data_IF_767874511026
#
_entry.id   IF_767874511026
#
_cell.length_a   1.000
_cell.length_b   1.000
_cell.length_c   1.000
_cell.angle_alpha   90.00
_cell.angle_beta   90.00
_cell.angle_gamma   90.00
#
_symmetry.space_group_name_H-M   'P 1'
#
loop_
_entity.id
_entity.type
_entity.pdbx_description
1 polymer ?
#
# COMPACT_ATOMS: atom_id res chain seq x y z
N UNK A 1 -9.88 -13.39 33.02
CA UNK A 1 -9.61 -13.95 32.01
C UNK A 1 -9.40 -14.81 31.94
N UNK A 2 -10.13 -15.98 31.06
CA UNK A 2 -10.39 -17.38 30.47
C UNK A 2 -9.41 -17.34 29.29
N UNK A 3 -8.35 -17.99 29.46
CA UNK A 3 -7.43 -18.14 28.31
C UNK A 3 -7.67 -19.49 27.13
N UNK A 4 -7.56 -19.42 26.39
CA UNK A 4 -7.79 -20.76 25.05
C UNK A 4 -6.64 -21.67 25.06
N UNK A 5 -6.29 -22.71 25.01
CA UNK A 5 -5.46 -23.49 24.22
C UNK A 5 -5.85 -24.31 23.03
N UNK A 6 -5.99 -23.73 21.96
CA UNK A 6 -6.38 -24.64 20.29
C UNK A 6 -5.32 -25.70 20.40
N UNK A 7 -5.93 -26.50 20.70
CA UNK A 7 -5.17 -27.80 20.45
C UNK A 7 -5.22 -28.32 18.64
N UNK A 8 -3.97 -28.52 17.90
CA UNK A 8 -4.39 -29.30 16.94
C UNK A 8 -5.83 -30.09 16.88
N UNK A 9 -6.55 -30.02 15.51
CA UNK A 9 -7.73 -30.99 15.67
C UNK A 9 -7.07 -32.61 15.25
N UNK A 10 -5.47 -32.69 14.58
CA UNK A 10 -4.56 -34.08 14.81
C UNK A 10 -3.13 -33.76 15.48
N UNK A 11 -2.98 -34.73 16.29
CA UNK A 11 -1.87 -34.86 17.40
C UNK A 11 -0.91 -35.39 16.03
N UNK A 12 -0.33 -34.35 15.55
CA UNK A 12 0.69 -34.81 14.55
C UNK A 12 1.55 -33.56 14.91
N UNK A 13 3.25 -34.72 15.56
CA UNK A 13 4.28 -33.21 16.36
C UNK A 13 4.69 -32.31 15.52
N UNK A 14 4.25 -31.78 14.44
CA UNK A 14 4.76 -31.16 13.48
C UNK A 14 3.79 -29.95 12.96
N UNK A 15 2.44 -29.81 13.24
CA UNK A 15 1.73 -28.70 12.84
C UNK A 15 1.50 -28.01 13.79
N UNK A 16 2.02 -26.89 14.15
CA UNK A 16 1.99 -25.59 14.54
C UNK A 16 0.23 -25.15 14.69
N UNK A 17 0.03 -24.50 16.37
CA UNK A 17 -1.03 -23.90 16.38
C UNK A 17 -1.81 -22.81 15.38
N UNK A 18 -2.76 -23.00 14.86
CA UNK A 18 -3.44 -22.37 13.96
C UNK A 18 -3.16 -20.91 14.25
N UNK A 19 -2.65 -20.10 15.53
CA UNK A 19 -2.66 -19.17 16.18
C UNK A 19 -1.61 -18.89 17.07
N UNK A 20 -1.11 -18.26 17.20
CA UNK A 20 0.07 -17.92 18.82
C UNK A 20 -0.85 -18.47 20.29
N UNK A 21 -0.38 -19.24 21.00
CA UNK A 21 -0.83 -19.94 21.52
C UNK A 21 -0.08 -20.54 23.18
N UNK A 22 -0.58 -20.22 23.65
CA UNK A 22 -2.13 -19.71 24.87
C UNK A 22 -2.37 -18.17 24.76
N UNK A 23 -3.45 -17.93 24.04
CA UNK A 23 -4.33 -16.88 24.24
C UNK A 23 -5.71 -16.69 24.44
N UNK A 24 -6.20 -15.28 24.66
CA UNK A 24 -7.60 -15.23 25.21
C UNK A 24 -8.64 -15.35 23.76
N UNK A 25 -9.86 -15.62 23.95
CA UNK A 25 -10.46 -14.92 22.54
C UNK A 25 -10.41 -13.69 21.79
N UNK A 26 -10.46 -12.84 22.89
CA UNK A 26 -10.62 -11.78 22.24
C UNK A 26 -8.90 -11.47 21.75
N UNK A 27 -7.75 -11.51 22.02
CA UNK A 27 -6.82 -11.86 21.60
C UNK A 27 -6.75 -12.64 19.77
N UNK A 28 -7.22 -13.42 20.16
CA UNK A 28 -7.41 -14.32 18.73
C UNK A 28 -8.26 -13.71 17.56
N UNK A 29 -9.57 -13.20 18.24
CA UNK A 29 -10.36 -12.13 17.22
C UNK A 29 -10.09 -10.85 17.17
N UNK A 30 -8.80 -10.01 18.16
CA UNK A 30 -8.39 -9.04 17.97
C UNK A 30 -7.12 -8.58 16.37
N UNK A 31 -6.10 -9.56 16.91
CA UNK A 31 -4.78 -9.81 16.57
C UNK A 31 -4.73 -10.59 15.33
N UNK A 32 -5.32 -11.69 15.14
CA UNK A 32 -4.82 -12.97 14.33
C UNK A 32 -5.89 -13.16 13.77
N UNK A 33 -7.30 -13.17 13.62
CA UNK A 33 -8.24 -13.42 12.45
C UNK A 33 -8.33 -11.90 11.99
N UNK A 34 -8.50 -12.30 10.69
CA UNK A 34 -9.23 -11.22 9.50
C UNK A 34 -10.46 -11.37 9.24
N UNK A 35 -11.42 -10.67 10.31
CA UNK A 35 -12.94 -10.94 10.01
C UNK A 35 -13.45 -10.35 9.44
N UNK A 36 -12.80 -9.68 8.47
CA UNK A 36 -13.42 -8.60 7.23
C UNK A 36 -13.00 -9.15 5.63
N UNK A 37 -12.35 -9.83 5.37
CA UNK A 37 -11.69 -10.98 4.37
C UNK A 37 -12.99 -11.76 4.15
N UNK A 38 -13.00 -11.52 2.86
CA UNK A 38 -13.61 -12.68 2.23
C UNK A 38 -14.21 -14.18 2.44
N UNK A 39 -14.70 -14.47 3.13
CA UNK A 39 -14.67 -16.19 3.70
C UNK A 39 -14.72 -17.01 2.83
N UNK A 40 -13.45 -18.24 2.75
CA UNK A 40 -13.26 -18.70 2.02
C UNK A 40 -14.32 -19.95 1.77
N UNK A 41 -14.31 -20.38 0.75
CA UNK A 41 -15.42 -22.03 0.29
C UNK A 41 -15.42 -23.27 1.72
N UNK A 42 -14.43 -23.03 2.26
CA UNK A 42 -13.90 -24.06 3.30
C UNK A 42 -14.69 -23.68 4.48
N UNK A 43 -14.75 -22.32 4.92
CA UNK A 43 -15.14 -21.88 5.90
C UNK A 43 -16.78 -22.03 5.68
N UNK A 44 -17.15 -21.95 4.58
CA UNK A 44 -18.71 -21.71 4.22
C UNK A 44 -19.01 -23.14 4.70
N UNK A 45 -18.51 -24.51 4.16
CA UNK A 45 -18.77 -25.77 4.25
C UNK A 45 -18.71 -26.10 5.83
N UNK A 46 -17.56 -25.39 6.61
CA UNK A 46 -18.07 -25.52 8.22
C UNK A 46 -18.85 -25.06 8.63
N UNK A 47 -19.47 -23.71 8.32
CA UNK A 47 -20.83 -23.14 8.41
C UNK A 47 -22.10 -24.11 8.36
N UNK A 48 -22.03 -24.41 7.28
CA UNK A 48 -22.83 -25.23 6.49
C UNK A 48 -23.41 -26.71 7.37
N UNK A 49 -22.37 -27.22 8.02
CA UNK A 49 -22.38 -28.54 9.06
C UNK A 49 -22.89 -28.33 10.07
N UNK A 50 -22.79 -27.09 10.58
CA UNK A 50 -22.53 -26.52 11.72
C UNK A 50 -24.56 -25.38 12.29
N UNK A 51 -25.08 -25.16 10.92
CA UNK A 51 -26.32 -24.69 10.65
C UNK A 51 -27.68 -25.23 10.88
N UNK A 52 -28.23 -25.22 12.04
CA UNK A 52 -29.40 -25.94 12.20
C UNK A 52 -30.87 -25.41 11.90
N UNK A 53 -30.97 -25.03 10.83
CA UNK A 53 -31.75 -24.68 9.68
C UNK A 53 -31.32 -25.50 8.23
N UNK A 54 -32.10 -26.17 7.92
CA UNK A 54 -31.53 -26.96 6.84
C UNK A 54 -31.61 -26.14 5.60
N UNK A 55 -32.56 -24.89 5.24
CA UNK A 55 -32.14 -24.17 4.14
C UNK A 55 -31.05 -22.88 4.30
N UNK A 56 -30.52 -22.94 5.10
CA UNK A 56 -29.64 -22.24 5.37
C UNK A 56 -28.46 -22.87 5.34
N UNK A 57 -28.29 -24.23 6.00
CA UNK A 57 -27.21 -25.07 5.77
C UNK A 57 -27.03 -25.32 4.19
N UNK A 58 -28.29 -25.93 3.45
CA UNK A 58 -28.10 -26.25 2.37
C UNK A 58 -27.68 -24.76 1.32
N UNK A 59 -28.32 -23.74 1.77
CA UNK A 59 -27.41 -22.58 1.20
C UNK A 59 -25.99 -22.36 1.08
N UNK A 60 -25.56 -22.30 2.00
CA UNK A 60 -23.78 -22.20 2.66
C UNK A 60 -23.13 -23.36 1.95
N UNK A 61 -24.03 -24.01 1.56
CA UNK A 61 -23.28 -25.65 1.00
C UNK A 61 -23.28 -25.09 -0.72
N UNK A 62 -23.99 -24.64 -1.28
CA UNK A 62 -24.14 -24.38 -2.36
C UNK A 62 -23.49 -23.53 -2.73
N UNK A 63 -22.83 -22.48 -2.03
CA UNK A 63 -22.31 -21.53 -1.77
C UNK A 63 -20.99 -21.85 -2.30
N UNK A 64 -20.53 -22.85 -1.65
CA UNK A 64 -19.34 -23.20 -1.33
C UNK A 64 -19.14 -24.63 -2.97
N UNK A 65 -20.09 -24.78 -3.32
CA UNK A 65 -19.87 -25.98 -3.76
C UNK A 65 -19.13 -25.62 -5.92
N UNK A 66 -19.33 -26.30 -6.54
CA UNK A 66 -18.99 -25.92 -8.18
C UNK A 66 -20.17 -24.81 -8.89
N UNK A 67 -21.51 -25.48 -8.65
CA UNK A 67 -22.81 -24.95 -9.25
C UNK A 67 -23.26 -23.42 -8.26
N UNK A 68 -22.52 -23.01 -7.21
CA UNK A 68 -22.71 -21.94 -6.85
C UNK A 68 -21.67 -20.79 -6.82
N UNK A 69 -20.74 -21.61 -8.18
CA UNK A 69 -19.01 -20.82 -7.80
C UNK A 69 -19.52 -19.35 -8.50
N UNK A 70 -20.33 -19.20 -9.27
CA UNK A 70 -20.68 -17.75 -9.61
C UNK A 70 -21.63 -16.65 -8.83
N UNK A 71 -22.14 -17.69 -7.87
CA UNK A 71 -23.01 -17.18 -6.84
C UNK A 71 -22.01 -16.72 -6.24
N UNK A 72 -20.95 -17.59 -5.53
CA UNK A 72 -20.11 -16.99 -4.38
C UNK A 72 -19.09 -16.25 -4.92
N UNK A 73 -18.77 -16.01 -6.24
CA UNK A 73 -17.76 -14.64 -6.23
C UNK A 73 -18.82 -13.67 -6.76
N UNK A 74 -19.98 -13.73 -6.73
CA UNK A 74 -20.71 -12.61 -7.12
C UNK A 74 -21.21 -11.49 -5.58
N UNK A 75 -21.47 -12.66 -4.64
CA UNK A 75 -22.27 -12.37 -3.24
C UNK A 75 -21.45 -12.14 -2.24
N UNK A 76 -20.02 -13.15 -2.55
CA UNK A 76 -18.92 -13.30 -1.00
C UNK A 76 -17.53 -12.67 -1.92
N UNK A 77 -17.39 -12.55 -3.03
CA UNK A 77 -15.96 -12.32 -3.37
C UNK A 77 -15.99 -10.62 -3.73
N UNK A 78 -16.80 -10.48 -4.48
CA UNK A 78 -17.28 -9.21 -5.33
C UNK A 78 -17.33 -7.72 -4.01
N UNK A 79 -18.71 -8.43 -3.37
CA UNK A 79 -18.67 -7.68 -2.67
C UNK A 79 -18.05 -7.41 -0.81
N UNK A 80 -16.97 -8.36 -0.60
CA UNK A 80 -16.60 -8.70 0.04
C UNK A 80 -16.60 -9.21 1.30
N UNK A 81 -17.50 -9.96 1.36
CA UNK A 81 -18.77 -10.49 2.80
C UNK A 81 -17.60 -10.85 3.22
N UNK A 82 -17.36 -10.02 4.82
CA UNK A 82 -16.51 -10.85 5.57
C UNK A 82 -17.52 -11.83 6.77
N UNK A 83 -16.91 -12.45 7.15
CA UNK A 83 -17.24 -13.57 8.86
C UNK A 83 -18.36 -13.21 9.19
N UNK A 84 -18.36 -11.83 9.95
CA UNK A 84 -19.55 -11.25 10.27
C UNK A 84 -20.76 -10.84 9.48
N UNK A 85 -20.33 -10.68 8.61
CA UNK A 85 -21.53 -10.34 7.46
C UNK A 85 -22.39 -11.38 7.39
N UNK A 86 -21.68 -12.74 7.06
CA UNK A 86 -21.92 -14.07 6.59
C UNK A 86 -22.91 -15.29 7.93
N UNK A 87 -22.20 -14.51 9.31
CA UNK A 87 -22.75 -14.77 10.39
C UNK A 87 -24.41 -14.59 10.67
N UNK A 88 -24.25 -13.04 10.36
CA UNK A 88 -25.63 -12.14 10.47
C UNK A 88 -26.57 -12.95 9.44
N UNK A 89 -26.33 -13.08 8.30
CA UNK A 89 -27.05 -13.50 7.19
C UNK A 89 -27.75 -15.47 7.35
N UNK A 90 -26.39 -16.11 8.28
CA UNK A 90 -26.75 -17.49 8.36
C UNK A 90 -26.90 -17.78 10.03
N UNK A 91 -27.91 -17.27 10.92
CA UNK A 91 -27.97 -17.12 12.23
C UNK A 91 -27.89 -18.53 12.65
N UNK A 92 -28.75 -19.54 12.28
CA UNK A 92 -28.35 -20.75 12.48
C UNK A 92 -27.18 -21.95 12.52
N UNK A 93 -25.99 -21.26 12.11
CA UNK A 93 -24.84 -21.83 11.57
C UNK A 93 -24.32 -21.43 13.36
N UNK A 94 -23.84 -22.27 14.06
CA UNK A 94 -23.11 -22.39 15.10
C UNK A 94 -21.95 -23.20 15.27
N UNK A 95 -20.88 -22.57 14.46
CA UNK A 95 -19.44 -23.84 15.14
C UNK A 95 -19.03 -23.88 16.13
N UNK A 96 -17.81 -24.81 15.88
CA UNK A 96 -17.27 -24.68 17.31
C UNK A 96 -16.09 -23.73 17.14
N UNK A 97 -15.57 -23.07 18.43
CA UNK A 97 -14.90 -21.60 17.91
C UNK A 97 -13.48 -21.90 17.39
N UNK A 98 -12.88 -23.15 17.97
CA UNK A 98 -11.49 -23.85 17.31
C UNK A 98 -11.75 -24.04 16.10
N UNK A 99 -12.52 -24.93 15.73
CA UNK A 99 -12.43 -25.24 14.35
C UNK A 99 -12.80 -23.91 13.00
N UNK A 100 -13.57 -22.79 13.38
CA UNK A 100 -13.47 -21.47 13.17
C UNK A 100 -12.51 -20.49 13.01
N UNK A 101 -11.48 -20.31 14.23
CA UNK A 101 -10.18 -19.65 14.29
C UNK A 101 -9.29 -20.51 13.45
N UNK A 102 -9.67 -21.79 13.02
CA UNK A 102 -8.42 -22.44 12.43
C UNK A 102 -8.73 -22.09 10.89
N UNK A 103 -9.90 -22.22 10.54
CA UNK A 103 -10.18 -21.30 8.41
C UNK A 103 -10.51 -20.05 8.43
N UNK A 104 -10.37 -19.18 9.93
CA UNK A 104 -10.59 -17.70 9.39
C UNK A 104 -9.44 -17.14 8.94
N UNK A 105 -9.68 -16.18 7.42
CA UNK A 105 -8.07 -16.03 6.93
C UNK A 105 -7.49 -15.18 8.29
N UNK A 106 -5.98 -15.24 8.28
CA UNK A 106 -5.47 -14.45 9.36
C UNK A 106 -5.00 -13.49 9.19
N UNK A 107 -4.85 -12.23 9.78
CA UNK A 107 -4.83 -10.90 9.84
C UNK A 107 -3.15 -10.71 10.03
N UNK A 108 -2.82 -9.81 8.73
CA UNK A 108 -1.92 -9.40 8.08
C UNK A 108 -1.13 -8.19 8.69
N UNK A 109 0.02 -7.92 8.66
CA UNK A 109 0.80 -6.68 8.97
C UNK A 109 0.16 -5.62 7.54
N UNK A 110 0.58 -4.60 8.16
CA UNK A 110 0.15 -3.56 6.71
C UNK A 110 1.51 -3.00 6.77
N UNK A 111 2.24 -2.46 5.72
CA UNK A 111 3.05 -1.75 5.69
C UNK A 111 2.57 -0.14 5.11
N UNK A 112 3.65 0.68 5.69
CA UNK A 112 3.39 1.71 5.38
C UNK A 112 5.17 2.56 4.90
N UNK A 113 4.79 3.43 4.32
CA UNK A 113 6.22 3.44 3.97
C UNK A 113 6.55 5.04 4.89
N UNK A 114 7.88 4.88 5.49
CA UNK A 114 8.29 6.20 6.61
C UNK A 114 8.60 7.15 6.07
N UNK A 115 7.89 8.16 6.36
CA UNK A 115 8.08 9.76 6.08
C UNK A 115 8.95 10.60 6.94
N UNK A 116 9.60 10.23 7.15
CA UNK A 116 10.70 10.62 8.35
C UNK A 116 11.76 10.39 8.44
N UNK A 117 13.13 11.26 9.00
CA UNK A 117 14.06 11.14 8.68
C UNK A 117 14.79 11.09 10.49
N UNK A 118 15.27 10.01 10.94
CA UNK A 118 15.83 10.03 11.91
C UNK A 118 17.10 10.76 12.30
N UNK A 119 17.73 11.66 11.02
CA UNK A 119 18.62 12.80 11.01
C UNK A 119 18.23 13.77 11.85
N UNK A 120 16.43 14.23 11.28
CA UNK A 120 15.68 15.28 11.71
C UNK A 120 14.91 14.94 12.97
N UNK A 121 14.59 13.94 13.44
CA UNK A 121 14.21 13.31 14.70
C UNK A 121 14.36 11.87 15.00
N UNK A 122 15.18 11.24 15.84
CA UNK A 122 15.82 10.03 16.31
C UNK A 122 14.84 9.62 16.87
N UNK A 123 13.98 10.36 17.61
CA UNK A 123 12.89 9.82 18.48
C UNK A 123 11.97 9.74 17.87
N UNK A 124 10.99 9.89 16.71
CA UNK A 124 10.26 9.61 16.10
C UNK A 124 10.06 9.22 15.29
N UNK A 125 9.42 7.88 14.37
CA UNK A 125 8.69 7.60 13.08
C UNK A 125 7.37 8.67 12.67
N UNK A 126 7.74 8.69 11.59
CA UNK A 126 6.29 9.28 11.00
C UNK A 126 5.71 8.41 9.81
N UNK A 127 4.80 8.44 9.77
CA UNK A 127 4.00 7.75 8.50
C UNK A 127 2.86 8.79 7.86
N UNK A 128 2.60 8.39 6.43
CA UNK A 128 1.77 9.25 5.65
C UNK A 128 0.47 8.33 5.23
N UNK A 129 -0.45 8.49 5.84
CA UNK A 129 -1.75 7.87 5.49
C UNK A 129 -2.94 8.09 5.13
N UNK A 130 -3.62 7.64 3.69
CA UNK A 130 -4.65 7.91 3.27
C UNK A 130 -5.74 7.05 3.82
N UNK A 131 -6.91 7.51 5.04
CA UNK A 131 -7.88 6.83 5.54
C UNK A 131 -8.52 6.16 4.22
N UNK A 132 -8.55 4.77 4.32
CA UNK A 132 -9.24 4.13 3.60
C UNK A 132 -11.08 3.90 3.79
N UNK A 133 -11.59 4.62 3.18
CA UNK A 133 -13.23 4.42 3.11
C UNK A 133 -13.21 4.88 1.94
N UNK A 134 -14.09 4.23 0.95
CA UNK A 134 -14.25 4.47 -0.41
C UNK A 134 -15.32 3.34 -1.33
N UNK A 135 -16.13 3.44 -1.77
CA UNK A 135 -16.80 2.81 -2.38
C UNK A 135 -16.41 1.72 -3.04
N UNK A 136 -16.72 0.32 -2.67
CA UNK A 136 -16.16 -0.84 -3.39
C UNK A 136 -16.12 -0.82 -5.05
N UNK A 137 -15.53 -0.81 -5.75
CA UNK A 137 -14.93 -0.69 -7.11
C UNK A 137 -16.10 -1.54 -8.04
N UNK A 138 -16.58 -2.70 -7.39
CA UNK A 138 -17.79 -3.80 -8.26
C UNK A 138 -18.87 -3.57 -7.26
N UNK A 139 -19.00 -3.09 -5.99
CA UNK A 139 -20.21 -2.90 -5.79
C UNK A 139 -20.16 -1.77 -4.87
N UNK A 140 -20.38 -0.63 -5.61
CA UNK A 140 -20.58 0.88 -5.48
C UNK A 140 -21.16 1.50 -4.15
N UNK A 141 -22.65 0.54 -3.67
CA UNK A 141 -23.61 0.17 -3.06
C UNK A 141 -22.91 0.27 -1.47
N UNK A 142 -21.21 -0.42 -1.49
CA UNK A 142 -21.02 -1.01 -0.30
C UNK A 142 -19.51 -0.23 0.34
N UNK A 143 -18.73 0.20 1.26
CA UNK A 143 -17.69 1.02 1.26
C UNK A 143 -16.77 -0.28 1.51
N UNK A 144 -15.66 0.26 1.02
CA UNK A 144 -14.22 -0.52 1.37
C UNK A 144 -13.57 0.58 2.58
N UNK A 145 -13.58 -0.60 3.97
CA UNK A 145 -12.82 0.08 4.95
C UNK A 145 -11.62 -0.52 5.10
N UNK A 146 -10.54 0.00 5.04
CA UNK A 146 -9.41 -0.33 5.97
C UNK A 146 -9.30 -0.83 7.45
N UNK A 147 -9.15 -1.79 7.57
CA UNK A 147 -8.47 -2.26 9.21
C UNK A 147 -7.66 -1.22 9.41
N UNK A 148 -5.80 -1.47 8.87
CA UNK A 148 -5.41 -0.73 9.71
C UNK A 148 -5.42 0.78 9.63
N UNK A 149 -5.81 1.16 8.79
CA UNK A 149 -5.62 2.60 8.46
C UNK A 149 -6.96 3.50 8.97
N UNK A 150 -7.68 2.92 9.40
CA UNK A 150 -9.29 3.21 10.39
C UNK A 150 -8.55 3.23 11.22
N UNK A 151 -8.07 2.17 11.72
CA UNK A 151 -7.28 1.82 13.36
C UNK A 151 -6.71 2.96 13.70
N UNK A 152 -5.37 3.39 12.89
CA UNK A 152 -4.34 4.60 12.99
C UNK A 152 -5.18 6.08 12.95
N UNK A 153 -6.50 5.78 12.89
CA UNK A 153 -7.07 7.18 12.60
C UNK A 153 -7.98 7.54 14.21
N UNK A 154 -8.17 6.13 14.94
CA UNK A 154 -8.25 6.23 15.89
C UNK A 154 -7.56 6.24 17.12
N UNK A 155 -6.22 6.54 17.10
CA UNK A 155 -5.35 6.49 17.95
C UNK A 155 -4.65 7.64 18.18
N UNK A 156 -4.94 7.77 20.04
CA UNK A 156 -4.51 9.02 20.45
C UNK A 156 -3.15 9.41 20.70
N UNK A 157 -2.44 10.39 21.77
CA UNK A 157 -1.28 10.48 22.20
C UNK A 157 -1.58 9.38 23.39
N UNK A 158 0.09 8.70 23.52
CA UNK A 158 -0.27 7.63 24.66
C UNK A 158 -0.64 6.06 23.96
N UNK A 159 -1.57 5.93 23.43
CA UNK A 159 -1.69 4.69 22.31
C UNK A 159 -0.36 3.84 21.99
N UNK A 160 -0.48 2.67 22.23
CA UNK A 160 0.31 1.57 21.94
C UNK A 160 0.34 0.77 20.53
N UNK A 161 1.16 1.09 19.49
CA UNK A 161 1.23 0.25 18.37
C UNK A 161 2.13 -1.04 18.19
N UNK A 162 1.96 -1.92 17.74
CA UNK A 162 2.96 -3.30 17.55
C UNK A 162 3.71 -2.95 15.81
N UNK A 163 4.81 -2.37 15.93
CA UNK A 163 5.20 -2.22 14.69
C UNK A 163 6.61 -2.95 14.52
N UNK A 164 6.91 -3.14 13.44
CA UNK A 164 8.34 -3.37 13.13
C UNK A 164 8.91 -2.59 11.50
N UNK A 165 10.48 -2.69 11.18
CA UNK A 165 10.65 -1.86 10.37
C UNK A 165 11.15 -2.77 9.58
N UNK A 166 10.73 -2.55 7.98
CA UNK A 166 11.36 -3.68 6.79
C UNK A 166 12.41 -2.49 6.25
N UNK A 167 13.50 -2.67 5.84
CA UNK A 167 14.24 -2.10 5.06
C UNK A 167 13.71 -1.75 3.97
N UNK A 168 14.33 -0.67 3.26
CA UNK A 168 13.35 0.01 1.66
C UNK A 168 14.87 0.74 1.06
N UNK A 169 14.34 0.38 -0.17
CA UNK A 169 15.43 0.80 -1.61
C UNK A 169 15.24 1.93 -2.01
N UNK A 170 14.48 2.49 -0.80
CA UNK A 170 14.88 4.24 -1.63
C UNK A 170 15.83 4.81 -0.13
N UNK A 171 16.67 4.78 -1.13
CA UNK A 171 18.03 5.36 0.31
C UNK A 171 18.43 6.29 -0.86
N UNK A 172 19.30 7.35 -0.33
CA UNK A 172 20.38 8.57 -0.93
C UNK A 172 21.20 7.77 -1.96
N UNK A 173 21.45 8.33 -3.33
CA UNK A 173 22.89 7.62 -3.72
C UNK A 173 23.92 7.92 -2.58
N UNK A 174 24.97 6.72 -2.63
CA UNK A 174 26.06 7.17 -1.97
C UNK A 174 27.10 8.35 -2.76
N UNK A 175 26.98 8.96 -3.94
CA UNK A 175 27.51 9.82 -4.66
C UNK A 175 26.60 11.38 -4.39
N UNK A 176 26.93 12.18 -3.57
CA UNK A 176 25.77 13.43 -3.49
C UNK A 176 25.99 14.48 -4.52
N UNK A 177 26.72 14.07 -5.80
CA UNK A 177 26.63 14.54 -6.72
C UNK A 177 25.36 14.44 -7.67
N UNK A 178 25.35 13.00 -7.55
CA UNK A 178 24.28 12.04 -8.50
C UNK A 178 23.28 12.53 -8.40
N UNK A 179 22.65 13.13 -9.59
CA UNK A 179 21.00 13.68 -9.50
C UNK A 179 19.78 12.40 -9.02
N UNK A 180 18.84 13.20 -8.49
CA UNK A 180 17.59 12.69 -7.74
C UNK A 180 16.26 13.08 -8.27
N UNK A 181 15.29 12.07 -8.46
CA UNK A 181 14.18 12.49 -9.13
C UNK A 181 13.24 11.61 -8.77
N UNK A 182 12.74 12.20 -7.71
CA UNK A 182 11.48 11.69 -6.59
C UNK A 182 10.01 11.71 -7.81
N UNK A 183 9.03 10.79 -7.66
CA UNK A 183 7.96 10.67 -8.17
C UNK A 183 7.07 9.85 -7.35
N UNK A 184 6.06 11.02 -6.65
CA UNK A 184 5.20 10.42 -5.93
C UNK A 184 3.84 11.40 -5.35
N UNK A 185 2.95 10.92 -6.13
CA UNK A 185 1.69 11.92 -6.22
C UNK A 185 0.56 11.00 -4.87
N UNK A 186 0.12 12.01 -4.32
CA UNK A 186 -0.55 12.21 -2.78
C UNK A 186 0.49 11.31 -1.89
N UNK A 187 0.28 10.15 -1.07
CA UNK A 187 0.66 9.72 -0.29
C UNK A 187 1.98 9.37 -0.58
N UNK A 188 2.02 9.44 -2.21
CA UNK A 188 3.26 8.41 -2.68
C UNK A 188 4.45 9.18 -1.72
N UNK A 189 3.83 10.96 -1.65
CA UNK A 189 5.42 11.18 -1.05
C UNK A 189 6.25 11.45 0.46
N UNK A 190 5.17 10.21 0.99
CA UNK A 190 5.89 10.02 2.14
C UNK A 190 7.30 9.32 2.00
N UNK A 191 8.25 8.75 0.90
CA UNK A 191 10.19 8.26 1.31
C UNK A 191 10.36 10.06 1.11
N UNK A 192 9.80 10.83 0.14
CA UNK A 192 10.75 11.86 -0.46
C UNK A 192 10.46 12.82 0.80
N UNK A 193 9.50 13.10 1.76
CA UNK A 193 9.87 13.97 2.80
C UNK A 193 10.93 13.55 3.91
N UNK A 194 10.64 11.95 3.88
CA UNK A 194 12.03 11.49 4.75
C UNK A 194 13.21 11.83 4.40
N UNK A 195 13.44 11.63 2.91
CA UNK A 195 14.82 12.13 2.15
C UNK A 195 14.90 13.63 1.95
N UNK A 196 14.25 14.14 1.83
CA UNK A 196 14.10 15.91 2.35
C UNK A 196 14.31 16.22 4.08
N UNK A 197 13.73 15.66 4.85
CA UNK A 197 14.16 15.66 6.17
C UNK A 197 16.14 15.48 6.42
N UNK A 198 16.00 14.21 5.89
CA UNK A 198 17.46 13.27 5.97
C UNK A 198 18.26 14.68 5.32
N UNK A 199 18.67 15.11 4.37
CA UNK A 199 19.10 16.13 3.42
C UNK A 199 19.73 17.13 3.84
N UNK A 200 18.11 17.26 4.40
CA UNK A 200 17.94 18.92 5.22
C UNK A 200 18.77 18.88 7.00
N UNK A 201 18.59 17.93 7.41
CA UNK A 201 19.18 18.22 8.83
C UNK A 201 20.78 17.38 9.05
N UNK A 202 20.60 16.37 8.01
CA UNK A 202 22.32 16.03 7.96
C UNK A 202 23.67 17.01 7.74
N UNK A 203 23.27 18.27 7.60
CA UNK A 203 24.24 18.89 6.56
C UNK A 203 24.66 18.99 5.71
N UNK A 204 23.80 16.99 5.12
CA UNK A 204 24.58 16.69 3.76
C UNK A 204 24.05 17.63 2.43
N UNK A 205 25.32 18.18 2.15
CA UNK A 205 25.50 19.74 0.91
C UNK A 205 25.32 18.34 -0.10
N UNK A 206 24.27 18.54 -0.64
CA UNK A 206 24.17 17.51 -1.86
C UNK A 206 24.18 18.98 -3.14
N UNK A 207 25.17 18.40 -4.33
CA UNK A 207 25.54 19.57 -5.38
C UNK A 207 24.66 18.95 -6.46
N UNK A 208 24.34 17.74 -6.56
CA UNK A 208 23.40 16.86 -7.44
C UNK A 208 21.87 17.35 -7.51
N UNK A 209 20.81 17.58 -8.34
CA UNK A 209 20.11 18.06 -8.56
C UNK A 209 18.91 17.27 -7.91
N UNK A 210 18.13 18.14 -7.24
CA UNK A 210 17.16 16.49 -6.66
C UNK A 210 15.75 17.28 -7.13
N UNK A 211 14.91 16.74 -7.64
CA UNK A 211 13.76 16.74 -7.87
C UNK A 211 12.74 16.06 -7.78
N UNK A 212 11.08 16.85 -7.11
CA UNK A 212 9.92 15.76 -7.26
C UNK A 212 8.98 16.89 -7.94
N UNK A 213 8.31 15.38 -8.09
CA UNK A 213 7.17 15.69 -9.44
C UNK A 213 5.84 15.12 -7.77
N UNK A 214 5.23 16.09 -7.38
CA UNK A 214 4.35 15.68 -6.52
C UNK A 214 2.54 15.77 -7.64
N UNK A 215 1.77 15.03 -7.27
CA UNK A 215 0.37 15.41 -7.26
C UNK A 215 -0.72 15.02 -6.30
N UNK A 216 -1.50 15.89 -6.54
CA UNK A 216 -2.97 15.80 -5.94
C UNK A 216 -4.38 16.66 -6.51
N UNK A 217 -5.40 16.46 -5.92
CA UNK A 217 -6.62 16.57 -6.75
C UNK A 217 -6.31 18.16 -6.75
N UNK A 218 -7.08 18.37 -5.76
CA UNK A 218 -6.68 20.16 -5.79
C UNK A 218 -5.56 20.73 -4.71
N UNK A 219 -5.31 21.66 -5.30
CA UNK A 219 -4.34 22.56 -4.62
C UNK A 219 -4.91 23.28 -2.92
N UNK A 220 -5.95 23.54 -3.14
CA UNK A 220 -6.72 24.13 -1.82
C UNK A 220 -7.20 22.89 -0.79
N UNK A 221 -7.22 21.67 -0.94
CA UNK A 221 -7.82 20.60 -0.30
C UNK A 221 -6.86 19.32 -0.22
N UNK A 222 -5.84 18.87 -1.29
CA UNK A 222 -4.82 17.79 -0.35
C UNK A 222 -3.74 18.09 -1.20
N UNK A 223 -3.20 19.41 -1.28
CA UNK A 223 -1.66 19.44 -1.32
C UNK A 223 -0.83 19.54 -0.18
N UNK A 224 -0.80 18.15 0.54
CA UNK A 224 0.35 17.67 1.66
C UNK A 224 1.88 18.39 1.76
N UNK A 225 1.82 18.60 2.43
CA UNK A 225 3.21 18.96 3.09
C UNK A 225 3.83 20.34 2.52
N UNK A 226 3.01 21.00 2.04
CA UNK A 226 3.00 22.16 1.01
C UNK A 226 4.00 22.92 1.48
N UNK A 227 4.24 23.57 3.23
CA UNK A 227 5.08 24.23 3.96
C UNK A 227 6.41 23.84 4.05
N UNK A 228 6.75 22.30 4.13
CA UNK A 228 7.90 21.82 4.16
C UNK A 228 8.24 21.79 2.72
N UNK A 229 7.70 21.40 1.57
CA UNK A 229 8.19 21.09 0.64
C UNK A 229 8.67 22.62 0.04
N UNK A 230 8.27 23.79 0.22
CA UNK A 230 8.08 25.56 -0.23
C UNK A 230 9.60 25.71 0.49
N UNK A 231 9.67 25.50 1.94
CA UNK A 231 10.89 25.65 2.48
C UNK A 231 11.82 24.54 1.75
N UNK A 232 12.08 23.20 1.99
CA UNK A 232 13.09 22.71 1.19
C UNK A 232 13.45 23.12 0.09
N UNK A 233 12.26 23.55 -1.22
CA UNK A 233 12.66 24.41 -2.41
C UNK A 233 13.20 26.07 -1.90
N UNK A 234 13.20 26.78 -1.21
CA UNK A 234 13.82 27.98 -0.19
C UNK A 234 15.29 27.46 0.08
N UNK A 235 15.52 26.56 0.47
CA UNK A 235 16.92 25.89 1.52
C UNK A 235 17.94 25.75 0.13
N UNK A 236 16.90 25.12 -0.99
CA UNK A 236 17.94 24.76 -1.80
C UNK A 236 18.21 22.91 -1.96
N UNK A 237 17.65 22.24 -0.70
CA UNK A 237 17.65 21.18 -0.93
C UNK A 237 16.93 20.13 -1.80
N UNK A 238 15.73 20.96 -2.19
CA UNK A 238 14.59 20.06 -3.75
C UNK A 238 15.12 21.47 -4.39
N UNK A 239 16.12 20.96 -5.60
CA UNK A 239 16.24 22.17 -6.88
C UNK A 239 14.88 22.45 -7.72
N UNK A 240 14.08 21.22 -7.96
CA UNK A 240 12.78 21.57 -8.39
C UNK A 240 11.63 20.77 -7.85
N UNK A 241 10.27 21.92 -7.86
CA UNK A 241 9.07 21.33 -7.80
C UNK A 241 8.14 21.33 -8.71
N UNK A 242 7.93 19.91 -9.17
CA UNK A 242 6.50 20.16 -10.17
C UNK A 242 5.05 19.42 -9.49
N UNK A 243 4.51 20.47 -9.91
CA UNK A 243 2.83 20.38 -8.91
C UNK A 243 1.97 19.75 -10.27
N UNK A 244 1.14 18.37 -10.02
CA UNK A 244 0.09 18.22 -10.63
C UNK A 244 -0.95 18.04 -10.17
N UNK A 245 -2.00 19.41 -10.07
CA UNK A 245 -3.67 19.49 -9.48
C UNK A 245 -4.26 18.61 -10.50
N UNK A 246 -5.07 16.75 -10.39
CA UNK A 246 -5.27 16.99 -11.24
C UNK A 246 -7.24 17.15 -11.40
N UNK A 247 -7.73 18.30 -10.82
CA UNK A 247 -8.92 18.92 -10.33
C UNK A 247 -9.33 19.90 -10.41
N UNK A 248 -8.23 21.01 -10.70
CA UNK A 248 -8.12 22.00 -10.51
C UNK A 248 -8.55 22.98 -12.15
N UNK A 249 -8.19 22.56 -12.95
CA UNK A 249 -8.19 22.67 -14.47
C UNK A 249 -9.11 21.83 -15.04
N UNK A 250 -9.83 22.08 -16.35
CA UNK A 250 -10.69 21.13 -17.16
C UNK A 250 -9.92 20.10 -17.27
N UNK A 251 -8.73 19.97 -17.84
CA UNK A 251 -8.04 19.35 -18.31
C UNK A 251 -7.56 18.01 -17.00
N UNK A 252 -7.08 17.31 -17.10
CA UNK A 252 -6.66 16.65 -16.16
C UNK A 252 -4.86 16.56 -16.34
N UNK A 253 -4.31 16.65 -15.19
CA UNK A 253 -3.09 16.83 -14.65
C UNK A 253 -2.68 16.19 -13.95
N UNK A 254 -1.48 15.09 -14.54
CA UNK A 254 -0.63 14.15 -13.78
C UNK A 254 0.98 14.34 -13.76
N UNK A 255 1.38 13.66 -12.67
CA UNK A 255 3.03 13.46 -12.96
C UNK A 255 3.60 13.31 -14.09
N UNK A 256 3.15 12.33 -15.19
CA UNK A 256 3.75 11.79 -15.95
C UNK A 256 3.49 12.96 -16.98
N UNK A 257 2.91 13.83 -17.25
CA UNK A 257 2.37 14.74 -17.87
C UNK A 257 2.95 15.27 -17.77
N UNK A 258 4.07 15.71 -16.72
CA UNK A 258 5.12 17.16 -16.40
C UNK A 258 6.16 16.42 -16.70
N UNK A 259 6.38 15.14 -16.36
CA UNK A 259 7.84 14.42 -16.88
C UNK A 259 7.92 14.61 -18.38
N UNK A 260 6.87 14.32 -19.16
CA UNK A 260 7.05 14.52 -20.84
C UNK A 260 7.15 16.09 -21.16
N UNK A 261 7.10 17.00 -20.06
CA UNK A 261 7.14 18.38 -20.77
C UNK A 261 8.48 18.60 -20.40
N UNK A 262 9.17 17.79 -19.24
CA UNK A 262 10.38 18.64 -18.92
C UNK A 262 11.39 17.36 -19.54
N UNK A 263 10.80 16.37 -19.99
CA UNK A 263 11.62 15.13 -20.46
C UNK A 263 13.33 15.59 -21.60
N UNK A 264 12.96 16.71 -22.19
CA UNK A 264 14.53 17.56 -22.40
C UNK A 264 15.58 17.84 -21.42
N UNK A 265 14.87 18.15 -20.07
CA UNK A 265 15.67 18.30 -18.84
C UNK A 265 15.83 17.05 -18.42
N UNK A 266 15.29 16.29 -17.95
CA UNK A 266 15.30 14.88 -17.33
C UNK A 266 16.16 14.03 -18.22
N UNK A 267 16.23 14.03 -19.41
CA UNK A 267 16.79 13.04 -20.22
C UNK A 267 18.31 13.23 -20.03
N UNK A 268 18.84 14.17 -19.90
CA UNK A 268 20.40 14.25 -19.41
C UNK A 268 20.86 13.83 -18.43
N UNK A 269 20.14 14.22 -17.22
CA UNK A 269 19.99 13.85 -15.57
C UNK A 269 20.08 12.36 -15.65
N UNK A 270 18.56 11.45 -16.66
CA UNK A 270 19.00 10.10 -16.52
C UNK A 270 19.79 9.24 -17.39
N UNK A 271 20.21 9.50 -18.57
CA UNK A 271 20.68 8.67 -19.11
C UNK A 271 22.44 9.08 -19.06
N UNK A 272 22.93 10.65 -19.15
CA UNK A 272 24.67 10.93 -18.86
C UNK A 272 24.88 10.85 -17.01
N UNK A 273 23.92 11.70 -16.42
CA UNK A 273 24.33 12.06 -15.05
C UNK A 273 24.34 11.42 -13.98
N UNK A 274 24.19 9.97 -14.36
CA UNK A 274 23.56 8.89 -13.69
C UNK A 274 22.38 8.63 -12.39
N UNK A 275 21.48 9.89 -13.01
CA UNK A 275 20.79 10.19 -11.64
C UNK A 275 19.67 8.52 -11.65
N UNK A 276 19.23 9.17 -10.24
CA UNK A 276 18.28 7.91 -9.44
C UNK A 276 17.28 8.57 -9.49
N UNK A 277 16.05 7.37 -10.16
CA UNK A 277 14.65 7.69 -10.41
C UNK A 277 13.77 6.65 -9.52
N UNK A 278 13.00 7.75 -8.23
CA UNK A 278 12.28 6.86 -7.52
C UNK A 278 10.65 7.20 -7.81
N UNK A 279 9.89 6.10 -7.89
CA UNK A 279 8.79 6.57 -7.59
C UNK A 279 7.69 5.70 -6.48
N UNK A 280 6.77 5.92 -5.95
CA UNK A 280 6.17 5.78 -4.87
C UNK A 280 4.95 6.55 -5.12
N UNK A 281 4.08 5.37 -5.06
CA UNK A 281 2.78 5.32 -4.93
C UNK A 281 1.60 4.37 -5.43
N UNK A 282 0.38 4.77 -6.16
CA UNK A 282 -0.11 3.76 -6.51
C UNK A 282 0.22 2.73 -7.95
N UNK A 283 -0.05 1.54 -8.38
CA UNK A 283 0.57 1.03 -8.91
C UNK A 283 -0.02 1.26 -10.62
N UNK A 284 -0.87 1.53 -11.27
CA UNK A 284 -1.20 2.46 -12.07
C UNK A 284 -0.23 3.42 -12.94
N UNK A 285 -0.09 4.38 -11.35
CA UNK A 285 0.73 5.80 -11.56
C UNK A 285 1.95 4.97 -11.99
N UNK A 286 2.42 4.26 -11.31
CA UNK A 286 4.05 3.46 -11.84
C UNK A 286 4.08 3.09 -12.80
N UNK A 287 3.13 2.21 -13.59
CA UNK A 287 3.24 1.90 -14.57
C UNK A 287 3.04 3.09 -16.09
N UNK A 288 2.38 4.14 -15.44
CA UNK A 288 2.34 5.67 -16.32
C UNK A 288 3.75 6.37 -16.57
N UNK A 289 4.12 6.55 -15.27
CA UNK A 289 5.71 6.48 -15.37
C UNK A 289 6.87 5.86 -15.83
N UNK A 290 6.81 4.62 -15.66
CA UNK A 290 7.65 3.75 -16.64
C UNK A 290 7.30 3.83 -18.01
N UNK A 291 6.12 4.03 -18.55
CA UNK A 291 5.96 4.51 -19.65
C UNK A 291 6.62 5.77 -20.48
N UNK A 292 6.11 6.76 -19.42
CA UNK A 292 6.84 7.99 -19.79
C UNK A 292 8.18 7.98 -19.80
N UNK A 293 9.21 7.41 -18.98
CA UNK A 293 10.48 7.32 -19.39
C UNK A 293 11.01 5.99 -20.20
N UNK A 294 9.98 5.38 -20.61
CA UNK A 294 10.43 4.63 -22.20
C UNK A 294 10.35 5.48 -23.27
N UNK A 295 9.11 6.39 -23.24
CA UNK A 295 9.11 7.42 -24.21
C UNK A 295 9.91 8.04 -24.57
N UNK A 296 10.86 8.92 -23.43
CA UNK A 296 11.66 9.82 -23.22
C UNK A 296 13.16 9.29 -23.94
N UNK A 297 13.29 7.95 -23.46
CA UNK A 297 13.91 7.28 -24.13
C UNK A 297 14.26 7.19 -25.63
N UNK A 298 12.87 6.62 -26.03
CA UNK A 298 12.84 6.76 -27.70
C UNK A 298 13.09 8.17 -28.20
N UNK A 299 12.54 8.89 -27.53
CA UNK A 299 12.10 10.41 -28.10
C UNK A 299 13.93 11.03 -27.64
N UNK A 300 14.25 10.63 -27.13
CA UNK A 300 15.32 12.07 -26.70
C UNK A 300 16.83 11.32 -26.87
N UNK A 301 16.73 9.77 -26.62
CA UNK A 301 17.61 8.67 -26.64
C UNK A 301 18.07 8.45 -28.04
N UNK A 302 16.80 8.56 -29.00
CA UNK A 302 16.41 8.06 -30.38
C UNK A 302 16.76 6.34 -30.14
N UNK A 303 16.25 5.88 -29.28
CA UNK A 303 16.23 4.46 -28.88
C UNK A 303 15.04 4.03 -29.72
N UNK A 304 15.27 2.46 -30.28
CA UNK A 304 14.10 1.97 -30.80
C UNK A 304 13.46 1.38 -29.61
N UNK A 305 12.12 1.16 -29.68
CA UNK A 305 11.38 0.70 -28.54
C UNK A 305 11.79 -0.43 -27.96
N UNK A 306 12.64 -1.47 -28.08
CA UNK A 306 13.18 -2.55 -28.05
C UNK A 306 14.54 -2.07 -26.91
N UNK A 307 15.43 -0.86 -27.56
CA UNK A 307 16.34 -0.41 -26.52
C UNK A 307 15.37 0.13 -25.59
N UNK A 308 15.11 1.42 -25.55
CA UNK A 308 14.55 1.91 -24.54
C UNK A 308 13.75 0.71 -23.31
N UNK A 309 12.83 -0.20 -23.51
CA UNK A 309 12.24 -1.07 -22.63
C UNK A 309 13.82 -1.89 -22.17
N UNK A 310 15.06 -1.89 -22.83
CA UNK A 310 16.41 -2.89 -21.88
C UNK A 310 16.83 -1.91 -21.44
N UNK A 311 16.52 -0.26 -21.66
CA UNK A 311 17.29 0.64 -21.09
C UNK A 311 16.64 0.63 -19.84
N UNK A 312 15.02 1.06 -19.54
CA UNK A 312 14.72 1.26 -18.13
C UNK A 312 14.83 -0.43 -17.19
N UNK A 313 15.04 -1.83 -18.02
CA UNK A 313 15.65 -2.61 -17.52
C UNK A 313 16.71 -2.80 -16.35
N UNK A 314 18.12 -1.99 -17.47
CA UNK A 314 19.51 -1.60 -17.27
C UNK A 314 18.59 -0.21 -15.80
N UNK A 315 18.41 0.48 -15.73
CA UNK A 315 18.42 1.03 -14.94
C UNK A 315 17.80 0.06 -13.53
N UNK A 316 16.78 -0.15 -13.62
CA UNK A 316 16.16 -1.16 -12.84
C UNK A 316 17.46 -1.93 -11.83
N UNK A 317 17.74 -2.82 -12.86
CA UNK A 317 19.04 -3.75 -12.17
C UNK A 317 20.08 -2.99 -11.61
N UNK A 318 20.27 -1.86 -12.01
CA UNK A 318 21.35 -0.92 -11.29
C UNK A 318 21.55 -0.09 -9.76
N UNK A 319 19.65 -0.79 -9.63
CA UNK A 319 19.35 0.19 -8.34
C UNK A 319 19.31 1.66 -8.57
N UNK A 320 19.08 2.13 -10.03
CA UNK A 320 18.66 3.37 -10.41
C UNK A 320 17.34 3.58 -10.32
N UNK A 321 16.71 2.80 -10.96
CA UNK A 321 14.95 2.79 -11.18
C UNK A 321 14.72 1.86 -9.72
N UNK A 322 13.75 2.73 -8.86
CA UNK A 322 13.08 2.07 -7.76
C UNK A 322 11.89 1.69 -7.56
N UNK A 323 11.44 1.11 -7.49
CA UNK A 323 9.90 1.77 -7.07
C UNK A 323 9.31 0.80 -6.12
N UNK A 324 8.37 1.56 -5.39
CA UNK A 324 7.53 1.02 -4.04
C UNK A 324 5.83 1.36 -4.42
N UNK A 325 5.45 0.34 -4.93
CA UNK A 325 4.03 0.85 -5.51
C UNK A 325 2.83 -0.40 -4.64
N UNK A 326 1.73 0.26 -4.94
CA UNK A 326 0.25 -0.19 -4.01
C UNK A 326 -0.41 -0.16 -4.70
N UNK A 327 -1.56 -0.74 -3.96
CA UNK A 327 -3.14 -1.04 -4.91
C UNK A 327 -4.19 -0.93 -3.80
#
# INVERSE_FOLDING_TARGET
EQGIVLKPIRPVDSVPAPLPTPCTVEMALRFYADLRAAVSKQLLLLLAEHASEPAEGARLAHLASAAGKQEYNDHVVRDGRGLTEVLQEFRSATPPLGALLELVPKLTPRYYTISSSPAADAASCHLTVKVLREPMRNAPRRLKVGVCSTQLETLTAGCRAVVFVRPSAFRLPADMATPLVMVGPGTGVAPFRALLQEMGAAAVSRTGRTLLYFGCRYAKKDYIYESELAAALKQGTLTTLRLAFSRDAKDKVYVQHLMRKDARQLWPLIHTEGAHVYVCGGTSMGRAVVSTLQEMAAQQGRMSDEAAAAFIKRLTAQGRLVQELWS
#
